data_IF_859071182346
#
_entry.id   IF_859071182346
#
_cell.length_a   1.000
_cell.length_b   1.000
_cell.length_c   1.000
_cell.angle_alpha   90.00
_cell.angle_beta   90.00
_cell.angle_gamma   90.00
#
_symmetry.space_group_name_H-M   'P 1'
#
loop_
_entity.id
_entity.type
_entity.pdbx_description
1 polymer ?
#
# COMPACT_ATOMS: atom_id res chain seq x y z
N UNK A 1 -2.07 3.81 14.29
CA UNK A 1 -1.01 2.33 13.60
C UNK A 1 -0.81 2.66 13.00
N UNK A 2 0.38 1.88 12.25
CA UNK A 2 1.51 2.28 11.26
C UNK A 2 1.38 1.01 10.38
N UNK A 3 0.72 1.80 9.09
CA UNK A 3 0.32 0.46 7.99
C UNK A 3 1.97 -0.10 7.80
N UNK A 4 1.35 -1.30 7.48
CA UNK A 4 2.24 -2.31 7.02
C UNK A 4 2.86 -1.92 5.74
N UNK A 5 2.31 -1.44 4.86
CA UNK A 5 2.66 -0.86 3.42
C UNK A 5 3.72 0.11 4.17
N UNK A 6 4.22 1.20 5.29
CA UNK A 6 5.04 1.98 5.56
C UNK A 6 6.18 1.47 6.22
N UNK A 7 6.12 0.36 5.83
CA UNK A 7 7.36 -0.52 6.92
C UNK A 7 8.71 -0.57 5.40
N UNK A 8 9.88 -0.61 5.42
CA UNK A 8 10.78 -0.89 5.13
C UNK A 8 11.11 -1.79 4.62
N UNK A 9 10.39 -3.21 5.12
CA UNK A 9 10.71 -4.55 4.72
C UNK A 9 10.02 -4.23 3.46
N UNK A 10 8.78 -4.16 4.04
CA UNK A 10 7.28 -3.87 2.57
C UNK A 10 8.21 -3.41 1.37
N UNK A 11 8.43 -2.26 1.73
CA UNK A 11 8.88 -1.62 0.27
C UNK A 11 10.16 -2.37 -0.42
N UNK A 12 11.12 -2.74 0.20
CA UNK A 12 12.02 -3.36 -0.21
C UNK A 12 12.14 -4.73 -0.67
N UNK A 13 10.50 -5.74 -0.58
CA UNK A 13 9.87 -6.39 -1.31
C UNK A 13 9.26 -6.23 -2.83
N UNK A 14 9.05 -5.11 -2.70
CA UNK A 14 8.33 -4.18 -4.09
C UNK A 14 8.93 -3.42 -4.69
N UNK A 15 10.50 -3.44 -4.35
CA UNK A 15 11.37 -2.99 -4.95
C UNK A 15 11.76 -4.14 -6.12
N UNK A 16 11.65 -5.57 -5.69
CA UNK A 16 12.15 -6.70 -6.97
C UNK A 16 10.95 -6.56 -7.71
N UNK A 17 9.75 -6.26 -7.59
CA UNK A 17 8.73 -6.67 -8.52
C UNK A 17 8.27 -5.32 -9.54
N UNK A 18 8.99 -4.10 -9.31
CA UNK A 18 8.40 -3.25 -9.73
C UNK A 18 9.56 -2.42 -10.81
N UNK A 19 10.58 -3.90 -10.52
CA UNK A 19 12.17 -3.30 -11.79
C UNK A 19 12.60 -1.91 -11.28
N UNK A 20 12.52 -1.16 -10.32
CA UNK A 20 12.99 0.01 -10.03
C UNK A 20 13.70 -0.44 -9.22
N UNK A 21 14.41 0.96 -8.84
CA UNK A 21 15.03 1.52 -7.59
C UNK A 21 14.36 2.01 -6.25
N UNK A 22 14.29 1.64 -5.14
CA UNK A 22 13.82 1.92 -4.09
C UNK A 22 14.67 3.38 -3.22
N UNK A 23 14.13 4.16 -3.27
CA UNK A 23 14.63 6.15 -3.24
C UNK A 23 13.91 5.65 -1.55
N UNK A 24 14.17 6.26 -0.32
CA UNK A 24 14.09 6.88 0.72
C UNK A 24 14.31 8.83 0.56
N UNK A 25 13.19 9.35 0.52
CA UNK A 25 13.49 10.60 0.47
C UNK A 25 12.62 11.40 1.56
N UNK A 26 14.03 11.80 3.26
CA UNK A 26 13.11 12.43 4.35
C UNK A 26 13.47 13.93 3.90
N UNK A 27 12.08 14.72 4.20
CA UNK A 27 12.66 15.98 4.64
C UNK A 27 11.85 16.79 6.50
N UNK A 28 13.02 17.46 6.96
CA UNK A 28 13.05 17.49 7.72
C UNK A 28 12.90 19.56 7.95
N UNK A 29 11.98 20.27 8.01
CA UNK A 29 11.25 21.46 8.23
C UNK A 29 11.45 22.11 9.98
N UNK A 30 10.95 23.08 9.70
CA UNK A 30 11.17 23.87 10.92
C UNK A 30 9.41 23.01 12.00
N UNK A 31 8.75 22.80 10.87
CA UNK A 31 7.45 22.64 11.39
C UNK A 31 7.48 20.90 11.71
N UNK A 32 8.05 20.32 11.27
CA UNK A 32 8.36 18.86 11.19
C UNK A 32 8.92 18.24 10.25
N UNK A 33 8.55 17.02 10.54
CA UNK A 33 9.40 15.94 9.36
C UNK A 33 8.29 15.08 8.17
N UNK A 34 8.49 14.95 6.92
CA UNK A 34 8.13 14.18 6.31
C UNK A 34 8.64 13.27 5.52
N UNK A 35 8.17 11.65 5.55
CA UNK A 35 8.85 10.78 4.80
C UNK A 35 8.29 10.49 3.43
N UNK A 36 8.92 10.13 2.33
CA UNK A 36 8.50 9.80 0.83
C UNK A 36 9.48 8.55 0.79
N UNK A 37 8.62 7.29 0.62
CA UNK A 37 9.28 6.43 -0.51
C UNK A 37 8.83 5.38 -1.19
N UNK A 38 9.67 5.61 -2.67
CA UNK A 38 8.87 5.18 -3.92
C UNK A 38 9.91 4.56 -4.64
N UNK A 39 9.32 4.22 -5.98
CA UNK A 39 10.05 3.28 -6.82
C UNK A 39 10.80 4.29 -7.56
N UNK A 40 11.74 4.56 -8.13
CA UNK A 40 12.20 5.30 -9.18
C UNK A 40 12.69 4.48 -10.82
N UNK A 41 11.98 4.77 -11.62
CA UNK A 41 11.83 4.03 -13.03
C UNK A 41 12.61 5.08 -14.20
N UNK A 42 13.10 4.12 -15.09
CA UNK A 42 13.82 5.04 -16.40
C UNK A 42 12.42 4.98 -17.09
N UNK A 43 12.46 6.33 -17.23
CA UNK A 43 11.29 7.02 -18.43
C UNK A 43 11.93 6.84 -19.34
N UNK A 44 13.05 7.63 -19.75
CA UNK A 44 13.53 7.56 -21.41
C UNK A 44 14.54 8.27 -21.43
N UNK A 45 15.02 8.85 -22.74
CA UNK A 45 16.19 9.48 -23.26
C UNK A 45 15.27 11.18 -23.69
N UNK A 46 15.58 12.20 -24.01
CA UNK A 46 15.63 13.43 -24.38
C UNK A 46 16.95 13.91 -24.19
N UNK A 47 16.96 13.96 -25.51
CA UNK A 47 18.68 14.85 -26.03
C UNK A 47 20.14 14.27 -25.16
N UNK A 48 19.69 13.00 -25.44
CA UNK A 48 20.91 12.05 -24.64
C UNK A 48 20.89 11.76 -23.11
N UNK A 49 19.63 13.01 -22.30
CA UNK A 49 19.77 12.88 -21.05
C UNK A 49 18.94 12.31 -20.62
N UNK A 50 19.21 11.00 -19.56
CA UNK A 50 18.37 10.11 -18.60
C UNK A 50 17.24 10.57 -17.75
N UNK A 51 16.06 10.25 -18.43
CA UNK A 51 14.74 10.78 -17.24
C UNK A 51 14.15 9.69 -16.88
N UNK A 52 13.18 10.27 -15.75
CA UNK A 52 13.00 9.03 -14.75
C UNK A 52 11.25 9.52 -14.62
N UNK A 53 10.58 8.33 -14.26
CA UNK A 53 9.36 8.26 -13.58
C UNK A 53 9.65 7.83 -12.07
N UNK A 54 8.48 8.38 -11.40
CA UNK A 54 8.47 7.96 -9.98
C UNK A 54 6.97 7.52 -9.53
N UNK A 55 6.74 6.10 -8.53
CA UNK A 55 5.58 5.96 -8.17
C UNK A 55 5.90 4.94 -6.97
N UNK A 56 4.40 5.30 -6.07
CA UNK A 56 4.49 4.76 -5.16
C UNK A 56 4.20 3.08 -5.56
N UNK A 57 4.72 1.99 -4.63
CA UNK A 57 4.75 0.77 -4.97
C UNK A 57 3.15 0.34 -4.63
N UNK A 58 3.28 -1.39 -4.92
CA UNK A 58 1.42 -2.01 -5.02
C UNK A 58 1.19 -1.67 -3.18
N UNK A 59 -0.09 -1.13 -3.04
CA UNK A 59 -0.29 -0.59 -2.00
C UNK A 59 -0.92 0.35 -1.82
N UNK A 60 -0.69 1.23 -1.23
CA UNK A 60 -0.73 2.50 -0.65
C UNK A 60 1.00 3.27 0.15
N UNK A 61 0.77 4.48 -0.52
CA UNK A 61 2.08 5.12 -0.34
C UNK A 61 1.80 6.84 -0.14
N UNK A 62 3.20 7.17 -0.84
CA UNK A 62 2.86 8.49 -0.65
C UNK A 62 3.68 9.68 0.48
N UNK A 63 3.88 10.48 0.18
CA UNK A 63 4.25 11.26 1.45
C UNK A 63 3.77 11.66 2.50
N UNK A 64 4.60 11.34 4.07
CA UNK A 64 3.47 10.93 4.93
C UNK A 64 4.64 11.90 6.20
N UNK A 65 3.55 12.37 6.65
CA UNK A 65 3.84 13.57 7.77
C UNK A 65 4.43 12.32 9.25
N UNK A 66 5.41 12.39 9.65
CA UNK A 66 6.16 11.52 10.99
C UNK A 66 5.96 12.48 12.00
N UNK A 67 6.02 13.44 11.97
CA UNK A 67 5.78 14.70 13.13
C UNK A 67 5.76 16.12 12.63
N UNK A 68 4.18 16.51 13.82
CA UNK A 68 4.28 18.11 13.41
C UNK A 68 4.48 18.06 14.24
N UNK A 69 4.24 20.23 14.53
CA UNK A 69 3.87 20.74 15.35
C UNK A 69 2.23 21.14 15.30
N UNK A 70 1.50 21.44 16.27
CA UNK A 70 -0.07 21.39 16.69
C UNK A 70 -0.47 22.44 14.89
N UNK A 71 -1.12 22.13 13.97
CA UNK A 71 -2.09 22.78 12.95
C UNK A 71 -0.85 23.73 12.55
N UNK A 72 0.07 22.94 11.99
CA UNK A 72 1.52 23.42 10.84
C UNK A 72 1.34 22.29 9.84
N UNK A 73 0.83 21.36 9.74
CA UNK A 73 0.74 20.33 8.65
C UNK A 73 0.71 21.28 7.35
N UNK A 74 -0.16 22.06 7.25
CA UNK A 74 -0.17 22.57 6.07
C UNK A 74 0.60 22.91 5.66
N UNK A 75 1.40 24.06 6.18
CA UNK A 75 2.77 24.70 6.04
C UNK A 75 4.12 23.89 5.76
N UNK A 76 4.07 22.89 6.76
CA UNK A 76 4.85 21.24 6.17
C UNK A 76 4.93 21.07 5.17
N UNK A 77 3.78 20.63 4.93
CA UNK A 77 3.73 19.88 2.87
C UNK A 77 3.56 21.06 2.40
N UNK A 78 3.59 22.12 2.45
CA UNK A 78 4.05 23.11 1.11
C UNK A 78 5.54 23.28 1.40
N UNK A 79 6.26 23.40 2.56
CA UNK A 79 7.56 23.58 2.34
C UNK A 79 7.77 21.97 1.70
N UNK A 80 7.48 21.22 2.45
CA UNK A 80 8.18 19.59 1.63
C UNK A 80 7.90 19.29 -0.13
N UNK A 81 6.60 20.04 -0.51
CA UNK A 81 6.43 19.95 -1.49
C UNK A 81 7.75 20.86 -2.55
N UNK A 82 7.70 21.82 -2.34
CA UNK A 82 8.52 22.87 -2.88
C UNK A 82 9.75 22.24 -2.65
N UNK A 83 10.53 21.69 -1.76
CA UNK A 83 11.74 21.03 -1.77
C UNK A 83 12.10 19.66 -2.63
N UNK A 84 11.06 19.01 -2.63
CA UNK A 84 10.65 17.63 -3.19
C UNK A 84 10.45 17.73 -4.67
N UNK A 85 10.22 18.58 -5.43
CA UNK A 85 9.75 19.78 -6.43
C UNK A 85 11.57 19.96 -6.70
N UNK A 86 12.33 21.14 -6.41
CA UNK A 86 13.31 21.22 -6.58
C UNK A 86 14.07 19.52 -6.62
N UNK A 87 14.40 18.64 -5.90
CA UNK A 87 14.80 17.23 -5.65
C UNK A 87 14.23 16.22 -7.05
N UNK A 88 12.95 16.44 -7.36
CA UNK A 88 13.10 16.12 -8.73
C UNK A 88 13.74 16.26 -9.68
N UNK A 89 13.74 17.64 -10.01
CA UNK A 89 14.25 18.58 -11.37
C UNK A 89 15.88 18.53 -11.17
N UNK A 90 16.31 17.84 -9.97
CA UNK A 90 17.46 17.69 -10.02
C UNK A 90 17.99 15.91 -10.19
N UNK A 91 17.12 15.62 -10.10
CA UNK A 91 17.13 13.72 -10.42
C UNK A 91 16.56 13.27 -11.90
N UNK A 92 16.33 14.39 -12.57
CA UNK A 92 15.51 14.47 -14.00
C UNK A 92 14.41 13.30 -13.69
N UNK A 93 13.51 13.92 -12.64
CA UNK A 93 12.27 12.79 -12.38
C UNK A 93 10.95 13.82 -12.95
N UNK A 94 10.70 13.50 -14.10
CA UNK A 94 9.41 14.22 -14.81
C UNK A 94 7.93 13.82 -14.07
N UNK A 95 7.84 12.60 -14.12
CA UNK A 95 6.26 12.17 -13.59
C UNK A 95 6.04 11.67 -12.24
N UNK A 96 4.99 11.90 -11.42
CA UNK A 96 4.95 11.21 -10.25
C UNK A 96 3.44 10.41 -10.72
N UNK A 97 3.54 9.12 -9.23
CA UNK A 97 2.19 8.56 -9.47
C UNK A 97 2.46 8.06 -7.59
N UNK A 98 1.35 8.81 -6.66
CA UNK A 98 1.13 7.88 -5.53
C UNK A 98 -0.17 8.39 -5.28
N UNK A 99 -0.04 6.69 -4.96
CA UNK A 99 -1.66 6.23 -4.12
C UNK A 99 -1.39 6.36 -2.86
N UNK A 100 -2.12 7.71 -2.65
CA UNK A 100 -1.90 8.06 -0.87
C UNK A 100 -2.64 7.25 0.12
N UNK A 101 -1.91 6.82 1.58
CA UNK A 101 -2.30 5.87 2.55
C UNK A 101 -3.12 6.55 3.10
N UNK A 102 -4.59 5.78 2.97
CA UNK A 102 -5.65 6.52 3.77
C UNK A 102 -5.96 6.37 5.13
N UNK A 103 -4.68 5.59 5.56
CA UNK A 103 -4.45 5.66 7.28
C UNK A 103 -3.73 6.51 7.63
N UNK A 104 -3.19 7.29 7.03
CA UNK A 104 -2.13 8.42 7.23
C UNK A 104 -2.98 9.45 8.17
N UNK A 105 -2.62 9.82 9.28
CA UNK A 105 -3.62 10.95 9.69
C UNK A 105 -3.56 12.18 9.20
N UNK A 106 -3.22 12.36 8.48
CA UNK A 106 -2.63 13.71 7.52
C UNK A 106 -3.39 13.71 6.54
N UNK A 107 -3.74 12.55 5.53
CA UNK A 107 -4.12 12.75 4.26
C UNK A 107 -5.08 13.53 3.98
N UNK A 108 -5.96 14.29 4.70
CA UNK A 108 -6.62 15.47 3.99
C UNK A 108 -5.60 16.49 3.52
N UNK A 109 -4.50 17.05 4.60
CA UNK A 109 -3.88 17.78 4.31
C UNK A 109 -2.89 17.77 2.90
N UNK A 110 -2.09 16.28 3.26
CA UNK A 110 -1.42 15.95 1.94
C UNK A 110 -2.05 15.68 0.36
N UNK A 111 -3.26 15.55 1.16
CA UNK A 111 -4.34 15.55 -0.51
C UNK A 111 -4.80 16.71 -1.13
N UNK A 112 -4.73 17.66 -0.36
CA UNK A 112 -4.85 19.26 -0.61
C UNK A 112 -3.69 19.75 -1.03
N UNK A 113 -2.92 19.44 -0.40
CA UNK A 113 -1.26 19.91 -0.88
C UNK A 113 -0.89 19.68 -2.24
N UNK A 114 -0.97 18.46 -2.46
CA UNK A 114 -0.79 17.68 -3.87
C UNK A 114 -1.51 17.88 -4.68
N UNK A 115 -2.87 18.36 -5.09
CA UNK A 115 -3.71 18.26 -5.51
C UNK A 115 -4.35 16.68 -5.77
N UNK A 116 -4.42 15.54 -4.87
CA UNK A 116 -4.68 14.51 -4.82
C UNK A 116 -5.95 14.98 -5.96
N UNK A 117 -6.73 13.60 -6.42
CA UNK A 117 -7.78 12.96 -7.02
C UNK A 117 -8.00 12.09 -6.25
N UNK A 118 -9.66 11.75 -6.11
CA UNK A 118 -10.53 10.77 -5.32
C UNK A 118 -10.13 9.77 -6.17
N UNK A 119 -9.95 8.70 -5.79
CA UNK A 119 -9.76 7.16 -5.85
C UNK A 119 -10.63 6.51 -5.69
N UNK A 120 -11.08 6.36 -4.78
CA UNK A 120 -12.36 5.75 -4.08
C UNK A 120 -12.78 5.14 -2.34
N UNK A 121 -13.78 4.42 -1.65
CA UNK A 121 -13.84 4.12 -0.23
C UNK A 121 -12.79 3.02 -0.23
N UNK A 122 -12.64 2.86 0.94
CA UNK A 122 -12.06 1.70 1.81
C UNK A 122 -13.08 1.73 3.37
N UNK A 123 -13.70 0.60 3.05
CA UNK A 123 -14.62 0.06 4.05
C UNK A 123 -13.36 -0.51 5.37
N UNK A 124 -13.71 0.03 6.79
CA UNK A 124 -12.85 -0.29 7.77
C UNK A 124 -14.29 -1.13 8.99
N UNK A 125 -13.64 -1.69 9.21
CA UNK A 125 -13.82 -2.53 10.52
C UNK A 125 -13.32 -1.84 11.71
N UNK A 126 -14.05 -1.19 12.58
CA UNK A 126 -13.02 -1.25 14.19
C UNK A 126 -13.20 -2.38 15.06
N UNK A 127 -12.15 -3.21 15.14
CA UNK A 127 -12.00 -4.59 15.47
C UNK A 127 -12.12 -4.81 17.41
N UNK A 128 -11.97 -3.16 17.59
CA UNK A 128 -12.22 -3.14 19.13
C UNK A 128 -13.71 -2.99 19.77
N UNK A 129 -14.80 -3.11 18.72
CA UNK A 129 -16.29 -3.34 19.12
C UNK A 129 -17.07 -4.55 17.99
N UNK A 130 -18.03 -4.79 18.54
CA UNK A 130 -18.31 -5.82 17.92
C UNK A 130 -18.94 -5.53 16.34
N UNK A 131 -18.57 -4.83 15.61
CA UNK A 131 -18.40 -5.21 14.34
C UNK A 131 -19.87 -5.46 13.42
N UNK A 132 -19.53 -6.83 14.13
CA UNK A 132 -20.92 -7.40 13.21
C UNK A 132 -22.45 -7.27 14.16
N UNK A 133 -22.41 -6.74 15.17
CA UNK A 133 -23.35 -6.39 15.47
C UNK A 133 -23.88 -5.00 14.42
N UNK A 134 -22.56 -4.31 14.88
CA UNK A 134 -23.02 -2.42 14.38
C UNK A 134 -22.85 -2.44 13.11
N UNK A 135 -21.88 -2.78 12.39
CA UNK A 135 -21.64 -2.45 10.66
C UNK A 135 -22.72 -3.72 10.04
N UNK A 136 -22.38 -5.06 10.09
CA UNK A 136 -23.14 -5.77 9.21
C UNK A 136 -24.39 -5.96 8.78
N UNK A 137 -24.60 -5.62 7.59
CA UNK A 137 -26.08 -5.09 7.06
C UNK A 137 -26.87 -7.01 6.96
N UNK A 138 -27.64 -6.92 6.73
CA UNK A 138 -28.87 -8.10 6.79
C UNK A 138 -28.74 -8.93 6.05
N UNK A 139 -27.96 -8.69 5.05
CA UNK A 139 -27.34 -10.00 3.83
C UNK A 139 -26.22 -10.58 4.53
N UNK A 140 -25.26 -9.49 4.81
CA UNK A 140 -23.94 -10.36 5.59
C UNK A 140 -24.58 -11.10 6.55
N UNK A 141 -24.89 -10.61 7.77
CA UNK A 141 -25.11 -11.46 8.33
C UNK A 141 -26.15 -13.26 8.54
N UNK A 142 -26.71 -12.93 7.22
CA UNK A 142 -27.17 -14.27 6.53
C UNK A 142 -26.33 -15.18 6.32
N UNK A 143 -25.59 -14.72 5.11
CA UNK A 143 -24.61 -15.57 4.73
C UNK A 143 -23.43 -15.79 5.59
N UNK A 144 -22.88 -15.20 6.75
CA UNK A 144 -22.59 -15.93 7.83
C UNK A 144 -22.89 -17.19 8.69
N UNK A 145 -24.67 -16.82 8.71
CA UNK A 145 -25.53 -17.72 9.36
C UNK A 145 -25.10 -19.00 8.61
N UNK A 146 -25.46 -19.12 7.14
CA UNK A 146 -25.38 -19.87 6.41
C UNK A 146 -24.27 -20.69 6.63
N UNK A 147 -23.00 -20.39 6.38
CA UNK A 147 -21.74 -20.43 6.85
C UNK A 147 -21.83 -21.83 7.90
N UNK A 148 -22.50 -21.17 9.27
CA UNK A 148 -22.28 -21.49 10.52
C UNK A 148 -23.18 -22.85 10.22
N UNK A 149 -24.21 -22.98 10.06
CA UNK A 149 -25.34 -23.68 9.26
C UNK A 149 -24.60 -24.81 8.44
N UNK A 150 -23.77 -24.04 7.28
CA UNK A 150 -23.01 -25.33 6.91
C UNK A 150 -21.94 -26.43 7.77
N UNK A 151 -21.48 -26.09 9.01
CA UNK A 151 -20.31 -26.80 9.62
C UNK A 151 -18.82 -25.93 8.89
N UNK A 152 -19.10 -24.90 8.28
CA UNK A 152 -17.96 -24.05 7.64
C UNK A 152 -17.04 -23.72 8.49
N UNK A 153 -15.43 -24.15 9.27
CA UNK A 153 -14.59 -23.60 9.75
C UNK A 153 -13.31 -22.96 9.41
N UNK A 154 -12.87 -21.86 9.68
CA UNK A 154 -11.68 -20.66 9.37
C UNK A 154 -10.84 -21.51 10.02
N UNK A 155 -9.81 -21.57 9.36
CA UNK A 155 -8.09 -22.49 9.84
C UNK A 155 -7.38 -21.06 9.88
N UNK A 156 -6.72 -20.75 10.23
CA UNK A 156 -5.32 -19.58 10.00
C UNK A 156 -4.29 -20.12 9.87
N UNK A 157 -3.49 -20.37 8.45
CA UNK A 157 -2.08 -20.55 8.34
C UNK A 157 -0.81 -19.75 8.31
N UNK A 158 -0.22 -19.67 9.47
CA UNK A 158 0.99 -18.59 9.68
C UNK A 158 2.12 -19.31 8.93
N UNK A 159 2.32 -20.41 8.57
CA UNK A 159 3.16 -20.89 7.83
C UNK A 159 3.51 -21.02 6.55
N UNK A 160 2.04 -20.54 5.80
CA UNK A 160 2.21 -20.76 4.31
C UNK A 160 2.05 -22.12 3.61
N UNK A 161 1.66 -22.99 4.60
CA UNK A 161 1.57 -24.51 4.13
C UNK A 161 0.44 -24.34 2.91
N UNK A 162 -0.92 -23.44 3.09
CA UNK A 162 -1.61 -23.45 1.83
C UNK A 162 -1.69 -22.68 0.90
N UNK A 163 -0.05 -22.11 1.03
CA UNK A 163 -0.01 -21.40 -0.73
C UNK A 163 0.19 -22.03 -2.21
N UNK A 164 0.13 -23.34 -2.32
CA UNK A 164 -0.23 -24.06 -3.13
C UNK A 164 -1.05 -24.03 -3.69
N UNK A 165 -2.44 -24.53 -2.81
CA UNK A 165 -3.91 -24.24 -3.00
C UNK A 165 -4.14 -22.91 -3.22
N UNK A 166 -3.94 -22.01 -2.38
CA UNK A 166 -4.08 -20.30 -2.69
C UNK A 166 -3.74 -20.15 -4.23
N UNK A 167 -2.84 -20.31 -4.43
CA UNK A 167 -2.46 -20.01 -6.01
C UNK A 167 -3.53 -20.77 -7.20
N UNK A 168 -3.88 -22.06 -6.79
CA UNK A 168 -4.71 -22.71 -7.76
C UNK A 168 -5.52 -22.22 -7.67
N UNK A 169 -6.81 -21.57 -6.54
CA UNK A 169 -7.77 -20.85 -6.59
C UNK A 169 -7.13 -19.58 -7.07
N UNK A 170 -6.81 -18.75 -6.65
CA UNK A 170 -6.14 -17.60 -7.55
C UNK A 170 -6.23 -16.97 -9.12
N UNK A 171 -5.40 -18.60 -9.62
CA UNK A 171 -4.58 -18.06 -10.62
C UNK A 171 -6.70 -18.73 -11.51
N UNK A 172 -7.26 -19.31 -11.36
CA UNK A 172 -8.60 -19.87 -11.50
C UNK A 172 -9.62 -18.30 -11.89
N UNK A 173 -9.25 -17.39 -10.63
CA UNK A 173 -10.09 -15.98 -10.62
C UNK A 173 -9.37 -15.31 -11.76
N UNK A 174 -7.67 -15.09 -11.68
CA UNK A 174 -7.07 -14.40 -12.68
C UNK A 174 -7.37 -14.66 -14.12
N UNK A 175 -7.41 -16.17 -14.25
CA UNK A 175 -7.71 -16.21 -15.67
C UNK A 175 -9.00 -16.03 -16.11
N UNK A 176 -10.05 -15.82 -15.31
CA UNK A 176 -11.27 -15.85 -15.43
C UNK A 176 -11.47 -14.30 -16.07
N UNK A 177 -10.91 -13.27 -15.08
CA UNK A 177 -11.04 -11.71 -15.17
C UNK A 177 -9.94 -11.50 -15.96
N UNK A 178 -8.91 -11.92 -15.97
CA UNK A 178 -8.29 -11.40 -17.64
C UNK A 178 -7.02 -10.45 -16.63
N UNK A 179 -6.78 -11.06 -15.47
CA UNK A 179 -6.75 -10.04 -14.65
C UNK A 179 -4.82 -9.15 -15.38
N UNK A 180 -4.29 -8.31 -15.33
CA UNK A 180 -2.85 -7.98 -15.59
C UNK A 180 -2.00 -8.78 -15.03
N UNK A 181 -0.67 -9.10 -16.08
CA UNK A 181 0.53 -9.84 -15.29
C UNK A 181 0.97 -9.00 -13.86
N UNK A 182 1.14 -7.61 -13.64
CA UNK A 182 1.32 -7.02 -12.28
C UNK A 182 0.49 -7.51 -11.23
N UNK A 183 -0.56 -8.00 -11.45
CA UNK A 183 -1.69 -8.67 -10.10
C UNK A 183 -1.52 -9.80 -9.92
N UNK A 184 -0.63 -10.77 -11.22
CA UNK A 184 -0.23 -12.12 -10.97
C UNK A 184 0.59 -12.12 -9.27
N UNK A 185 0.75 -13.57 -8.59
CA UNK A 185 1.69 -14.05 -7.61
C UNK A 185 2.67 -14.90 -7.92
N UNK A 186 3.43 -15.49 -7.90
CA UNK A 186 4.23 -16.72 -7.90
C UNK A 186 4.30 -17.18 -5.99
N UNK A 187 4.94 -18.34 -6.28
CA UNK A 187 4.72 -19.45 -4.99
C UNK A 187 6.12 -18.69 -4.42
N UNK A 188 7.13 -18.10 -4.57
CA UNK A 188 8.19 -17.43 -4.35
C UNK A 188 8.12 -16.22 -3.65
N UNK A 189 7.82 -15.28 -4.32
CA UNK A 189 6.46 -13.85 -3.29
C UNK A 189 5.87 -13.98 -2.97
N UNK A 190 5.19 -15.18 -2.59
CA UNK A 190 4.33 -15.35 -1.60
C UNK A 190 4.77 -16.02 0.09
N UNK A 191 6.26 -17.21 -0.29
CA UNK A 191 6.82 -17.56 0.49
C UNK A 191 7.94 -16.24 1.25
N UNK A 192 8.03 -15.55 0.24
CA UNK A 192 8.89 -14.35 0.71
C UNK A 192 7.70 -13.26 1.70
N UNK A 193 6.89 -13.06 1.02
CA UNK A 193 5.93 -12.21 2.31
C UNK A 193 5.91 -12.90 3.38
N UNK A 194 5.10 -14.56 3.45
CA UNK A 194 5.36 -15.12 4.36
C UNK A 194 6.52 -14.98 5.69
N UNK A 195 7.74 -15.36 5.08
CA UNK A 195 8.96 -14.95 5.49
C UNK A 195 9.21 -13.76 6.33
N UNK A 196 9.07 -12.32 5.69
CA UNK A 196 9.38 -11.56 5.63
C UNK A 196 8.81 -10.64 6.95
N UNK A 197 7.30 -11.22 6.97
CA UNK A 197 6.11 -10.71 7.74
C UNK A 197 5.67 -11.77 8.59
N UNK A 198 6.76 -12.87 8.87
CA UNK A 198 6.41 -14.23 9.77
C UNK A 198 5.61 -13.67 11.13
N UNK A 199 4.60 -14.17 11.43
CA UNK A 199 3.57 -13.77 12.84
C UNK A 199 2.70 -12.90 12.41
N UNK A 200 2.81 -12.05 10.95
CA UNK A 200 1.92 -10.83 11.12
C UNK A 200 1.27 -11.24 9.65
N UNK A 201 1.72 -11.81 8.45
CA UNK A 201 1.12 -12.41 7.71
C UNK A 201 0.28 -14.00 8.15
N UNK A 202 -0.63 -14.17 6.87
CA UNK A 202 -1.36 -15.45 7.28
C UNK A 202 -2.13 -15.63 6.01
N UNK A 203 -2.72 -16.69 6.08
CA UNK A 203 -3.80 -17.34 5.23
C UNK A 203 -4.99 -17.63 6.16
N UNK A 204 -6.48 -17.07 5.79
CA UNK A 204 -7.31 -17.02 6.35
C UNK A 204 -8.17 -18.77 5.44
N UNK A 205 -8.54 -19.35 5.78
CA UNK A 205 -8.92 -20.88 4.90
C UNK A 205 -10.33 -21.06 5.68
N UNK A 206 -11.38 -21.02 4.74
CA UNK A 206 -12.38 -21.77 5.24
C UNK A 206 -12.32 -23.47 4.31
N UNK A 207 -13.16 -23.64 5.41
CA UNK A 207 -12.91 -25.47 5.40
C UNK A 207 -14.26 -26.21 5.68
#
# INVERSE_FOLDING_TARGET
>A
MKSVYREARWAKLQEKKEAGELVSYDFIGKQGEVSYRFIKKQAGFIDDVQYYDISSYRGTGGPCIEWCNDGQELELMKSFTQDFQQYCKNNNIIAEFAKLDPWAANASVISEVLGAEFYGYFYCNDLTENFYEKAYNRRSKRAIKKAIDANVSVKFDFDGVTIPKFLELYQNTVDKFQVSAYYKFTAEELEEYFEVFKGVCFFSNAV
#
